data_IF_812910921264
#
_entry.id   IF_812910921264
#
_cell.length_a   1.000
_cell.length_b   1.000
_cell.length_c   1.000
_cell.angle_alpha   90.00
_cell.angle_beta   90.00
_cell.angle_gamma   90.00
#
_symmetry.space_group_name_H-M   'P 1'
#
loop_
_entity.id
_entity.type
_entity.pdbx_description
1 polymer ?
#
# COMPACT_ATOMS: atom_id res chain seq x y z
N UNK A 1 34.18 -12.08 13.76
CA UNK A 1 33.11 -12.73 14.49
C UNK A 1 31.73 -12.06 13.66
N UNK A 2 31.35 -12.83 13.02
CA UNK A 2 29.78 -12.34 12.64
C UNK A 2 28.86 -12.27 13.78
N UNK A 3 28.47 -10.77 14.31
CA UNK A 3 26.97 -10.97 15.22
C UNK A 3 26.29 -10.92 14.09
N UNK A 4 24.84 -11.98 14.37
CA UNK A 4 24.20 -11.88 13.80
C UNK A 4 23.03 -11.00 14.87
N UNK A 5 22.64 -10.34 13.93
CA UNK A 5 21.67 -9.49 15.21
C UNK A 5 20.38 -10.86 15.57
N UNK A 6 20.26 -10.56 16.90
CA UNK A 6 19.47 -11.29 17.46
C UNK A 6 17.89 -10.91 17.08
N UNK A 7 17.45 -11.90 16.21
CA UNK A 7 16.05 -11.45 15.96
C UNK A 7 14.79 -11.24 17.55
N UNK A 8 14.17 -10.42 17.49
CA UNK A 8 13.22 -9.12 18.39
C UNK A 8 11.94 -9.16 17.85
N UNK A 9 11.47 -10.52 18.24
CA UNK A 9 9.84 -10.79 18.20
C UNK A 9 9.02 -9.31 18.51
N UNK A 10 9.32 -8.57 20.08
CA UNK A 10 8.79 -7.51 20.19
C UNK A 10 8.54 -6.42 19.37
N UNK A 11 9.47 -6.33 19.27
CA UNK A 11 10.11 -4.93 17.90
C UNK A 11 9.17 -5.38 16.29
N UNK A 12 9.81 -6.36 16.39
CA UNK A 12 9.28 -6.70 14.46
C UNK A 12 7.40 -6.67 14.84
N UNK A 13 6.69 -7.39 15.92
CA UNK A 13 5.29 -7.46 15.82
C UNK A 13 4.84 -5.60 16.13
N UNK A 14 5.63 -4.76 16.95
CA UNK A 14 5.64 -3.67 16.86
C UNK A 14 5.23 -2.64 15.68
N UNK A 15 6.48 -2.63 14.45
CA UNK A 15 6.99 -2.16 13.16
C UNK A 15 5.48 -3.16 12.96
N UNK A 16 5.34 -3.97 12.98
CA UNK A 16 3.96 -4.45 11.46
C UNK A 16 2.98 -3.66 12.37
N UNK A 17 2.27 -3.66 13.45
CA UNK A 17 1.18 -2.97 14.15
C UNK A 17 1.44 -1.22 13.78
N UNK A 18 2.55 -0.96 13.64
CA UNK A 18 2.56 0.55 12.82
C UNK A 18 2.48 0.56 11.68
N UNK A 19 2.78 -0.25 11.04
CA UNK A 19 2.63 -0.56 9.47
C UNK A 19 1.07 -0.35 9.22
N UNK A 20 0.15 -1.30 10.22
CA UNK A 20 -1.31 -1.63 9.95
C UNK A 20 -1.88 -0.09 10.34
N UNK A 21 -1.20 0.44 11.06
CA UNK A 21 -2.05 1.35 11.76
C UNK A 21 -1.92 2.69 10.73
N UNK A 22 -0.70 2.92 10.04
CA UNK A 22 -0.39 4.23 9.17
C UNK A 22 -1.42 3.80 7.68
N UNK A 23 -1.60 2.61 7.04
CA UNK A 23 -2.73 1.96 6.07
C UNK A 23 -3.65 2.21 6.62
N UNK A 24 -4.15 2.15 7.39
CA UNK A 24 -5.56 2.08 7.79
C UNK A 24 -5.88 3.59 8.40
N UNK A 25 -5.20 4.41 8.73
CA UNK A 25 -5.43 5.79 8.54
C UNK A 25 -5.35 6.66 7.04
N UNK A 26 -4.67 5.79 6.13
CA UNK A 26 -5.20 5.94 4.48
C UNK A 26 -6.47 5.75 4.05
N UNK A 27 -6.53 4.51 4.59
CA UNK A 27 -8.01 3.58 4.07
C UNK A 27 -9.80 4.26 4.47
N UNK A 28 -9.20 4.94 5.86
CA UNK A 28 -9.96 5.56 6.40
C UNK A 28 -10.29 6.74 6.16
N UNK A 29 -9.19 8.10 5.59
CA UNK A 29 -9.39 9.10 4.49
C UNK A 29 -10.21 8.98 3.74
N UNK A 30 -9.52 8.16 2.64
CA UNK A 30 -10.37 7.20 1.47
C UNK A 30 -11.86 7.58 1.47
N UNK A 31 -12.40 6.36 2.36
CA UNK A 31 -13.52 6.09 3.13
C UNK A 31 -14.31 7.23 2.98
N UNK A 32 -13.54 8.20 3.92
CA UNK A 32 -14.36 9.91 3.98
C UNK A 32 -14.79 10.36 2.70
N UNK A 33 -14.38 10.67 1.97
CA UNK A 33 -14.33 10.65 0.35
C UNK A 33 -15.49 10.00 -0.42
N UNK A 34 -15.78 9.07 0.06
CA UNK A 34 -17.15 8.67 -0.31
C UNK A 34 -18.40 9.26 -0.40
N UNK A 35 -19.43 9.82 -1.17
CA UNK A 35 -20.19 10.55 -1.77
C UNK A 35 -21.16 10.35 -2.27
N UNK A 36 -22.32 10.73 -3.07
CA UNK A 36 -23.25 10.81 -3.68
C UNK A 36 -22.50 10.82 -5.10
N UNK A 37 -21.46 11.62 -5.37
CA UNK A 37 -20.72 12.35 -6.49
C UNK A 37 -19.43 11.55 -6.55
N UNK A 38 -18.98 10.51 -5.48
CA UNK A 38 -17.91 10.10 -5.47
C UNK A 38 -17.64 8.81 -5.24
N UNK A 39 -18.31 7.60 -6.31
CA UNK A 39 -18.09 6.07 -5.88
C UNK A 39 -17.16 5.48 -5.38
N UNK A 40 -16.73 4.35 -5.04
CA UNK A 40 -15.85 3.55 -4.36
C UNK A 40 -14.64 3.93 -5.57
N UNK A 41 -15.32 3.13 -6.64
CA UNK A 41 -13.96 3.10 -8.34
C UNK A 41 -13.71 4.61 -8.03
N UNK A 42 -14.17 5.54 -8.25
CA UNK A 42 -13.60 6.81 -8.21
C UNK A 42 -12.38 7.30 -6.70
N UNK A 43 -13.08 7.18 -5.85
CA UNK A 43 -11.90 6.99 -4.57
C UNK A 43 -10.73 6.24 -4.83
N UNK A 44 -11.13 5.03 -5.32
CA UNK A 44 -10.11 4.09 -5.44
C UNK A 44 -8.96 4.27 -6.28
N UNK A 45 -9.26 4.77 -7.53
CA UNK A 45 -8.85 5.72 -8.82
C UNK A 45 -8.14 6.98 -8.22
N UNK A 46 -8.36 7.89 -7.33
CA UNK A 46 -7.59 9.06 -6.76
C UNK A 46 -6.22 8.64 -5.74
N UNK A 47 -7.04 7.66 -4.48
CA UNK A 47 -6.07 6.79 -4.01
C UNK A 47 -4.74 6.57 -4.49
N UNK A 48 -4.67 5.58 -5.43
CA UNK A 48 -3.75 4.83 -6.25
C UNK A 48 -2.92 5.97 -7.19
N UNK A 49 -3.59 7.10 -7.38
CA UNK A 49 -3.05 8.23 -8.21
C UNK A 49 -2.08 9.02 -6.64
N UNK A 50 -2.59 8.76 -5.76
CA UNK A 50 -1.73 9.66 -4.70
C UNK A 50 -0.94 9.07 -4.30
N UNK A 51 -1.24 7.54 -3.97
CA UNK A 51 0.31 6.64 -3.98
C UNK A 51 1.13 6.21 -4.58
N UNK A 52 1.14 6.75 -6.14
CA UNK A 52 2.15 6.61 -7.03
C UNK A 52 2.77 8.33 -6.94
N UNK A 53 1.74 9.27 -6.78
CA UNK A 53 2.84 10.19 -6.86
C UNK A 53 3.50 10.28 -5.58
N UNK A 54 3.65 9.89 -3.99
CA UNK A 54 3.93 9.48 -2.54
C UNK A 54 5.35 8.86 -3.39
N UNK A 55 5.27 7.46 -3.67
CA UNK A 55 6.17 6.63 -3.99
C UNK A 55 7.02 7.31 -5.36
N UNK A 56 6.85 7.76 -5.80
CA UNK A 56 7.89 8.74 -6.84
C UNK A 56 8.65 10.14 -5.89
N UNK A 57 8.31 10.65 -4.96
CA UNK A 57 8.47 11.50 -4.18
C UNK A 57 9.67 10.78 -3.38
N UNK A 58 9.26 9.82 -2.78
CA UNK A 58 9.75 8.98 -1.61
C UNK A 58 11.49 8.49 -2.60
N UNK A 59 11.30 7.95 -3.47
CA UNK A 59 12.33 7.56 -4.53
C UNK A 59 13.48 8.35 -4.58
N UNK A 60 12.94 9.71 -5.01
CA UNK A 60 13.44 10.95 -5.57
C UNK A 60 14.35 11.54 -4.54
N UNK A 61 14.08 11.53 -3.06
CA UNK A 61 14.78 12.03 -2.05
C UNK A 61 16.24 12.18 -2.32
N UNK A 62 16.63 11.17 -2.29
CA UNK A 62 18.20 11.23 -2.92
C UNK A 62 19.10 11.81 -4.21
N UNK A 63 17.82 11.84 -5.08
CA UNK A 63 18.96 12.27 -6.53
C UNK A 63 18.76 13.80 -6.33
N UNK A 64 20.27 14.15 -6.87
CA UNK A 64 20.58 15.36 -7.11
C UNK A 64 20.78 16.25 -8.72
N UNK A 65 20.64 14.69 -9.45
CA UNK A 65 20.58 15.39 -10.83
C UNK A 65 19.32 14.60 -11.64
N UNK A 66 18.39 15.12 -12.28
CA UNK A 66 17.38 14.84 -12.65
C UNK A 66 17.85 13.82 -14.13
N UNK A 67 19.16 13.87 -14.75
CA UNK A 67 19.81 12.57 -15.53
C UNK A 67 20.12 11.31 -15.40
N UNK A 68 20.34 11.68 -13.60
CA UNK A 68 20.57 10.09 -12.56
C UNK A 68 19.22 9.63 -11.84
N UNK A 69 18.59 10.62 -12.36
CA UNK A 69 17.11 10.05 -12.10
C UNK A 69 16.25 9.60 -13.38
N UNK A 70 16.80 9.73 -14.10
CA UNK A 70 16.25 9.48 -15.39
C UNK A 70 16.77 7.69 -16.08
N UNK A 71 17.77 7.37 -15.21
CA UNK A 71 18.15 6.37 -15.63
C UNK A 71 17.46 5.31 -14.50
N UNK A 72 17.67 5.62 -13.46
CA UNK A 72 16.55 4.86 -12.32
C UNK A 72 15.39 4.89 -12.80
N UNK A 73 14.60 5.15 -13.65
CA UNK A 73 12.96 5.50 -14.16
C UNK A 73 12.74 4.37 -13.97
N UNK A 74 12.93 3.65 -14.83
CA UNK A 74 12.19 2.06 -14.82
C UNK A 74 12.59 1.01 -13.64
N UNK A 75 13.51 1.14 -13.22
CA UNK A 75 13.88 0.64 -11.83
C UNK A 75 12.23 0.82 -10.92
N UNK A 76 12.98 2.12 -10.79
CA UNK A 76 11.65 2.83 -9.67
C UNK A 76 10.38 1.94 -10.27
N UNK A 77 9.84 2.17 -11.61
CA UNK A 77 8.73 2.02 -11.83
C UNK A 77 8.28 0.21 -11.79
N UNK A 78 9.40 -0.39 -11.89
CA UNK A 78 9.23 -1.61 -11.33
C UNK A 78 9.11 -2.27 -10.24
N UNK A 79 9.87 -1.65 -9.22
CA UNK A 79 10.11 -1.85 -8.04
C UNK A 79 8.24 -1.77 -7.26
N UNK A 80 7.77 -0.46 -7.17
CA UNK A 80 6.78 -0.11 -6.58
C UNK A 80 5.40 -1.13 -7.44
N UNK A 81 5.74 -0.98 -9.03
CA UNK A 81 4.42 -2.07 -9.54
C UNK A 81 4.52 -3.99 -9.12
N UNK A 82 5.63 -4.42 -9.21
CA UNK A 82 5.51 -5.39 -7.97
C UNK A 82 5.56 -5.54 -6.94
N UNK A 83 5.20 -4.22 -6.24
CA UNK A 83 5.13 -4.87 -4.87
C UNK A 83 3.50 -4.49 -4.71
N UNK A 84 3.16 -3.29 -5.25
CA UNK A 84 1.53 -3.28 -5.50
C UNK A 84 1.01 -4.28 -6.32
N UNK A 85 1.27 -4.98 -7.27
CA UNK A 85 0.80 -6.27 -7.68
C UNK A 85 1.16 -7.21 -6.70
N UNK A 86 2.18 -7.97 -5.86
CA UNK A 86 1.95 -9.12 -4.63
C UNK A 86 1.10 -8.57 -3.80
N UNK A 87 1.23 -7.40 -3.61
CA UNK A 87 -0.15 -6.98 -2.12
C UNK A 87 -1.47 -7.13 -2.70
N UNK A 88 -1.83 -6.81 -4.08
CA UNK A 88 -3.17 -7.03 -4.61
C UNK A 88 -3.79 -8.11 -4.55
N UNK A 89 -2.64 -9.29 -4.94
CA UNK A 89 -2.86 -10.50 -5.13
C UNK A 89 -3.09 -11.01 -3.97
N UNK A 90 -2.63 -10.95 -2.67
CA UNK A 90 -2.30 -11.35 -1.56
C UNK A 90 -4.01 -11.06 -1.12
N UNK A 91 -4.36 -9.71 -1.30
CA UNK A 91 -5.87 -9.29 -0.62
C UNK A 91 -6.83 -9.94 -1.32
N UNK A 92 -6.57 -10.22 -2.77
CA UNK A 92 -7.83 -10.68 -3.51
C UNK A 92 -7.93 -12.31 -3.41
N UNK A 93 -7.01 -12.88 -3.22
CA UNK A 93 -6.63 -14.27 -2.56
C UNK A 93 -7.93 -14.44 -1.38
N UNK A 94 -7.11 -13.48 -0.23
CA UNK A 94 -8.41 -13.39 0.90
C UNK A 94 -9.29 -13.49 0.66
N UNK A 95 -9.40 -12.21 -0.46
CA UNK A 95 -11.23 -12.22 -0.55
C UNK A 95 -11.82 -13.34 -1.35
N UNK A 96 -11.32 -13.96 -1.82
CA UNK A 96 -11.47 -14.73 -2.79
C UNK A 96 -11.92 -15.93 -1.90
N UNK A 97 -11.27 -16.27 -0.99
CA UNK A 97 -11.54 -17.86 0.48
C UNK A 97 -12.33 -17.28 1.52
N UNK A 98 -12.57 -15.67 1.45
CA UNK A 98 -13.59 -15.59 2.67
C UNK A 98 -14.66 -15.13 1.87
N UNK A 99 -14.91 -14.89 0.74
CA UNK A 99 -15.77 -13.93 -0.36
C UNK A 99 -17.53 -14.35 0.45
N UNK A 100 -17.79 -15.64 1.03
CA UNK A 100 -19.20 -16.25 1.72
C UNK A 100 -19.43 -15.40 2.80
N UNK A 101 -18.50 -15.40 3.64
CA UNK A 101 -18.35 -14.47 4.72
C UNK A 101 -18.55 -12.91 4.62
N UNK A 102 -17.71 -12.28 3.75
CA UNK A 102 -17.31 -10.52 3.57
C UNK A 102 -18.72 -10.79 2.91
N UNK A 103 -19.18 -10.87 2.07
CA UNK A 103 -20.94 -11.20 1.35
C UNK A 103 -21.93 -11.08 2.37
N UNK A 104 -21.69 -12.17 2.65
CA UNK A 104 -23.27 -12.35 3.61
C UNK A 104 -23.37 -11.13 5.03
N UNK A 105 -22.35 -10.82 5.58
CA UNK A 105 -22.18 -9.43 6.33
C UNK A 105 -22.77 -8.46 5.93
N UNK A 106 -22.36 -7.98 4.36
CA UNK A 106 -22.97 -7.26 4.09
C UNK A 106 -24.48 -7.02 3.59
N UNK A 107 -24.87 -8.25 4.03
CA UNK A 107 -26.78 -8.49 3.76
C UNK A 107 -27.49 -8.49 5.08
N UNK A 108 -26.63 -8.58 5.99
CA UNK A 108 -27.23 -8.39 7.38
C UNK A 108 -26.87 -7.21 8.25
N UNK A 109 -26.96 -6.17 7.40
CA UNK A 109 -27.20 -4.55 8.11
C UNK A 109 -28.01 -4.14 7.21
#
# INVERSE_FOLDING_TARGET
MSDKPEFNEQEFQAQMNAFFERADAVINLANSQLSPQSHAGQVAASLNYAAARFAVSAATIGFVKGSDLAKEKDDIIKFYTEKYQQMLSENLDQYIENFDKYTNLAKSQ
#
